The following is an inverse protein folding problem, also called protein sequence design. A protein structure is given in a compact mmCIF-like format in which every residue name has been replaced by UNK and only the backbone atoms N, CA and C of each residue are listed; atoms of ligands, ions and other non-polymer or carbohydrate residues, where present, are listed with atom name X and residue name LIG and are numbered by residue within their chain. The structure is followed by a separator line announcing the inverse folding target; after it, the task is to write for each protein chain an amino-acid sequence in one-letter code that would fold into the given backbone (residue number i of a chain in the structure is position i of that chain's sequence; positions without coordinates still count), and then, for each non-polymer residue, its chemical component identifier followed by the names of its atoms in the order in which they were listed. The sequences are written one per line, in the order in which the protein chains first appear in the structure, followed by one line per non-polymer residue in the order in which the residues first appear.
data_IF_157452233850
#
_entry.id   IF_157452233850
#
_cell.length_a   1.000
_cell.length_b   1.000
_cell.length_c   1.000
_cell.angle_alpha   90.00
_cell.angle_beta   90.00
_cell.angle_gamma   90.00
#
_symmetry.space_group_name_H-M   'P 1'
#
loop_
_entity.id
_entity.type
_entity.pdbx_description
1 polymer ?
#
# COMPACT_ATOMS: atom_id res chain seq x y z
N UNK A 1 -1.19 2.31 -1.84
CA UNK A 1 -0.33 1.44 -2.75
C UNK A 1 -0.95 0.95 -4.31
N UNK A 2 0.19 0.90 -5.30
CA UNK A 2 -0.33 -0.16 -6.73
C UNK A 2 -0.67 -1.30 -6.52
N UNK A 3 -1.44 -1.87 -6.53
CA UNK A 3 -2.15 -3.16 -6.66
C UNK A 3 -1.15 -4.01 -7.60
N UNK A 4 -1.27 -5.39 -7.08
CA UNK A 4 0.17 -6.39 -7.76
C UNK A 4 -0.21 -6.54 -9.46
N UNK A 5 -1.13 -6.01 -10.16
CA UNK A 5 -1.28 -5.82 -11.15
C UNK A 5 -0.73 -4.51 -11.53
N UNK A 6 -0.56 -3.35 -11.30
CA UNK A 6 -0.24 -2.08 -11.21
C UNK A 6 1.53 -2.43 -11.39
N UNK A 7 1.71 -2.73 -10.40
CA UNK A 7 3.08 -2.95 -9.70
C UNK A 7 4.15 -4.03 -11.00
N UNK A 8 3.19 -5.11 -11.52
CA UNK A 8 3.55 -5.86 -12.72
C UNK A 8 3.65 -5.27 -13.87
N UNK A 9 4.03 -3.96 -14.12
CA UNK A 9 3.65 -2.98 -15.48
C UNK A 9 5.34 -2.28 -14.93
N UNK A 10 5.78 -2.70 -13.91
CA UNK A 10 7.29 -1.88 -13.23
C UNK A 10 8.18 -2.76 -13.61
N UNK A 11 9.47 -3.05 -13.96
CA UNK A 11 10.69 -3.85 -13.79
C UNK A 11 10.62 -3.88 -12.20
N UNK A 12 11.10 -5.32 -11.89
CA UNK A 12 11.27 -5.73 -10.36
C UNK A 12 12.72 -4.92 -10.11
N UNK A 13 12.40 -4.60 -8.58
CA UNK A 13 13.68 -4.21 -8.02
C UNK A 13 14.93 -5.28 -8.18
N UNK A 14 16.14 -4.62 -8.21
CA UNK A 14 17.07 -5.67 -8.65
C UNK A 14 17.84 -5.99 -7.09
N UNK A 15 18.33 -7.22 -7.28
CA UNK A 15 18.28 -7.78 -6.04
C UNK A 15 19.45 -7.90 -4.99
N UNK A 16 20.56 -7.01 -5.90
CA UNK A 16 22.08 -6.40 -5.06
C UNK A 16 21.45 -4.93 -4.25
N UNK A 17 19.87 -4.86 -4.37
CA UNK A 17 19.61 -3.52 -3.65
C UNK A 17 19.45 -3.87 -2.62
N UNK A 18 20.00 -3.19 -1.26
CA UNK A 18 19.39 -3.52 -0.08
C UNK A 18 18.11 -2.51 0.25
N UNK A 19 16.91 -3.12 0.53
CA UNK A 19 15.76 -3.09 0.71
C UNK A 19 14.97 -2.98 1.98
N UNK A 20 14.72 -1.90 2.39
CA UNK A 20 14.29 -1.62 3.58
C UNK A 20 12.92 -2.59 4.10
N UNK A 21 12.63 -3.29 5.15
CA UNK A 21 11.77 -4.09 5.62
C UNK A 21 10.71 -3.24 6.35
N UNK A 22 9.62 -2.86 5.95
CA UNK A 22 8.59 -2.23 6.45
C UNK A 22 7.43 -3.15 6.89
N UNK A 23 6.90 -2.78 8.07
CA UNK A 23 5.75 -3.47 8.68
C UNK A 23 4.89 -3.47 8.04
N UNK A 24 4.02 -4.59 7.47
CA UNK A 24 3.01 -4.41 6.97
C UNK A 24 1.36 -4.89 7.72
N UNK A 25 1.01 -3.38 7.68
CA UNK A 25 -0.38 -3.54 8.49
C UNK A 25 -1.84 -4.05 7.83
N UNK A 26 -2.77 -4.80 8.25
CA UNK A 26 -4.02 -5.23 7.93
C UNK A 26 -4.95 -4.08 8.42
N UNK A 27 -5.25 -3.62 7.09
CA UNK A 27 -6.49 -2.78 7.40
C UNK A 27 -7.81 -3.35 7.68
N UNK A 28 -8.25 -4.08 6.98
CA UNK A 28 -9.52 -5.12 7.45
C UNK A 28 -9.67 -5.13 9.45
N UNK A 29 -8.31 -5.41 9.39
CA UNK A 29 -8.21 -5.80 11.08
C UNK A 29 -7.99 -4.87 11.66
N UNK A 30 -7.89 -3.76 11.14
CA UNK A 30 -8.02 -2.36 12.18
C UNK A 30 -9.13 -2.30 12.10
N UNK A 31 -9.92 -1.94 11.11
CA UNK A 31 -11.62 -1.96 10.94
C UNK A 31 -12.61 -2.58 11.86
N UNK A 32 -11.82 -4.24 11.91
CA UNK A 32 -12.71 -5.36 13.18
C UNK A 32 -12.00 -4.73 14.46
N UNK A 33 -11.64 -3.68 14.59
CA UNK A 33 -10.88 -3.64 16.10
C UNK A 33 -9.53 -4.31 16.89
N UNK A 34 -9.11 -4.34 15.68
CA UNK A 34 -8.19 -5.88 16.67
C UNK A 34 -7.04 -5.30 17.27
N UNK A 35 -7.15 -5.25 18.51
CA UNK A 35 -5.78 -4.10 19.21
C UNK A 35 -4.25 -5.42 18.68
N UNK A 36 -3.98 -5.91 18.64
CA UNK A 36 -3.01 -6.26 18.33
C UNK A 36 -2.46 -5.87 17.12
N UNK A 37 -3.50 -5.57 16.41
CA UNK A 37 -3.04 -4.69 14.89
C UNK A 37 -3.03 -3.06 15.26
N UNK A 38 -4.03 -2.49 16.01
CA UNK A 38 -3.37 -1.22 16.26
C UNK A 38 -2.23 -0.92 17.26
N UNK A 39 -2.17 -1.89 17.84
CA UNK A 39 -0.97 -1.93 18.82
C UNK A 39 0.29 -1.42 17.82
N UNK A 40 0.48 -2.44 16.94
CA UNK A 40 1.40 -2.97 15.55
C UNK A 40 1.74 -1.37 15.02
N UNK A 41 0.36 -0.88 14.61
CA UNK A 41 0.78 0.48 13.89
C UNK A 41 1.42 1.71 14.62
N UNK A 42 0.61 1.75 16.11
CA UNK A 42 1.64 2.84 17.06
C UNK A 42 3.43 2.11 17.42
N UNK A 43 3.28 1.07 17.20
CA UNK A 43 5.38 0.65 17.13
C UNK A 43 5.74 0.88 16.04
N UNK A 44 4.89 0.62 15.35
CA UNK A 44 5.91 0.82 14.00
C UNK A 44 5.89 2.80 13.40
N UNK A 45 5.13 3.42 14.15
CA UNK A 45 4.74 5.33 14.15
C UNK A 45 6.07 5.18 14.88
N UNK A 46 6.11 4.60 16.13
CA UNK A 46 7.12 5.25 16.57
C UNK A 46 9.08 4.55 16.65
N UNK A 47 9.07 3.39 15.78
CA UNK A 47 10.31 2.63 15.92
C UNK A 47 10.84 3.43 14.40
N UNK A 48 9.79 3.28 12.96
CA UNK A 48 10.14 3.70 12.08
C UNK A 48 9.59 4.92 11.06
N UNK A 49 8.83 5.14 11.93
CA UNK A 49 7.57 5.87 11.29
C UNK A 49 6.54 5.57 9.69
N UNK A 50 7.26 4.61 9.78
CA UNK A 50 6.95 4.48 8.33
C UNK A 50 5.76 2.52 8.55
N UNK A 51 5.16 2.21 7.79
CA UNK A 51 4.28 1.46 8.05
C UNK A 51 3.30 1.26 6.60
N UNK A 52 3.21 -0.25 6.01
CA UNK A 52 2.90 -0.85 4.19
C UNK A 52 1.20 -1.20 5.58
N UNK A 53 0.25 -0.23 4.76
CA UNK A 53 -1.19 -0.47 5.04
C UNK A 53 -1.24 -1.78 4.08
N UNK A 54 -1.73 -2.71 4.22
CA UNK A 54 -2.40 -3.61 3.39
C UNK A 54 -4.25 -3.73 3.41
N UNK A 55 -4.60 -2.90 2.09
CA UNK A 55 -5.61 -2.91 1.61
C UNK A 55 -6.86 -3.94 1.34
N UNK A 56 -5.97 -4.83 1.19
CA UNK A 56 -6.67 -6.51 0.89
C UNK A 56 -7.79 -7.14 2.15
N UNK A 57 -8.92 -7.80 1.63
CA UNK A 57 -9.36 -8.72 2.31
C UNK A 57 -10.68 -7.47 2.87
N UNK A 58 -11.11 -6.63 2.29
CA UNK A 58 -12.45 -5.86 3.10
C UNK A 58 -12.21 -4.92 1.75
N UNK A 59 -13.91 -4.74 1.91
CA UNK A 59 -14.35 -3.95 0.97
C UNK A 59 -14.15 -2.48 0.74
N UNK A 60 -14.11 -1.91 1.77
CA UNK A 60 -13.33 -0.18 2.22
C UNK A 60 -11.75 -0.18 0.99
N UNK A 61 -11.39 -1.14 1.80
CA UNK A 61 -9.64 -1.13 1.17
C UNK A 61 -9.62 -1.68 -0.23
N UNK A 62 -10.36 -2.50 -0.75
CA UNK A 62 -10.50 -3.37 -2.25
C UNK A 62 -11.27 -1.88 -3.01
N UNK A 63 -12.38 -1.11 -2.37
CA UNK A 63 -12.77 0.19 -2.74
C UNK A 63 -11.96 1.37 -3.07
N UNK A 64 -11.05 1.41 -2.43
CA UNK A 64 -9.91 2.38 -2.44
C UNK A 64 -8.66 2.17 -3.54
N UNK A 65 -8.32 0.93 -3.43
CA UNK A 65 -7.51 0.25 -4.66
C UNK A 65 -8.16 0.73 -6.20
N UNK A 66 -9.39 0.40 -6.36
CA UNK A 66 -9.44 1.08 -8.03
C UNK A 66 -9.61 1.99 -8.23
N UNK A 67 -10.14 3.08 -7.59
CA UNK A 67 -10.13 4.45 -6.75
C UNK A 67 -8.62 5.33 -7.21
N UNK A 68 -7.51 4.46 -5.99
CA UNK A 68 -6.05 4.68 -6.67
C UNK A 68 -5.40 4.20 -8.06
N UNK A 69 -6.16 3.03 -8.35
CA UNK A 69 -5.81 2.97 -9.95
C UNK A 69 -6.08 3.69 -11.36
N UNK A 70 -7.51 4.06 -10.72
CA UNK A 70 -8.04 4.80 -11.67
C UNK A 70 -7.38 7.07 -11.86
N UNK A 71 -6.78 6.92 -10.67
CA UNK A 71 -5.74 7.91 -10.20
C UNK A 71 -4.43 8.08 -11.10
N UNK A 72 -4.17 6.90 -11.03
CA UNK A 72 -2.72 6.67 -12.24
C UNK A 72 -2.98 6.48 -13.42
N UNK A 73 -4.21 5.80 -13.96
CA UNK A 73 -4.59 6.10 -15.37
C UNK A 73 -4.74 7.97 -15.88
N UNK A 74 -5.38 8.05 -14.64
CA UNK A 74 -5.55 9.85 -15.10
C UNK A 74 -4.03 10.47 -15.14
N UNK A 75 -3.69 9.84 -14.48
CA UNK A 75 -1.92 10.73 -14.09
C UNK A 75 -1.39 10.61 -15.72
N UNK A 76 -1.29 9.35 -16.23
CA UNK A 76 -0.82 8.84 -17.22
C UNK A 76 -1.38 9.91 -18.50
N UNK A 77 -2.60 9.29 -18.75
CA UNK A 77 -3.14 10.28 -19.45
C UNK A 77 -2.67 12.41 -19.56
N UNK A 78 -2.46 12.74 -18.16
CA UNK A 78 -2.03 14.12 -18.18
C UNK A 78 -0.55 14.01 -18.21
N UNK A 79 0.07 13.15 -18.05
CA UNK A 79 1.36 13.75 -18.30
C UNK A 79 1.61 13.42 -19.73
N UNK A 80 0.83 12.73 -20.87
CA UNK A 80 0.98 12.53 -22.16
C UNK A 80 0.46 13.67 -22.83
N UNK A 81 -0.28 14.83 -22.22
CA UNK A 81 -0.45 16.00 -22.59
C UNK A 81 0.68 16.64 -23.46
N UNK A 82 1.18 17.50 -25.08
CA UNK A 82 1.69 18.42 -25.00
C UNK A 82 2.32 19.41 -24.71
#
# INVERSE_FOLDING_TARGET
MPTPTYFSKYPAIPSDIPVAKLPIISFSKLLSDDKDESSAVFGASRATGFSILDMSGCPAGEEFWKRAEAMFDLNDEVSALP
#
